data_IF_240322475420
#
_entry.id   IF_240322475420
#
_cell.length_a   1.000
_cell.length_b   1.000
_cell.length_c   1.000
_cell.angle_alpha   90.00
_cell.angle_beta   90.00
_cell.angle_gamma   90.00
#
_symmetry.space_group_name_H-M   'P 1'
#
loop_
_entity.id
_entity.type
_entity.pdbx_description
1 polymer ?
#
# COMPACT_ATOMS: atom_id res chain seq x y z
N UNK A 1 -17.61 17.82 -18.32
CA UNK A 1 -16.72 18.94 -17.38
C UNK A 1 -15.89 18.50 -16.65
N UNK A 2 -16.58 17.68 -15.45
CA UNK A 2 -15.82 17.05 -14.07
C UNK A 2 -14.90 16.41 -14.37
N UNK A 3 -14.54 15.53 -15.65
CA UNK A 3 -13.82 14.58 -15.78
C UNK A 3 -12.27 15.26 -16.09
N UNK A 4 -12.28 16.34 -17.11
CA UNK A 4 -11.31 17.21 -17.51
C UNK A 4 -10.53 17.46 -16.62
N UNK A 5 -11.46 18.52 -15.70
CA UNK A 5 -10.61 19.00 -14.66
C UNK A 5 -9.90 18.04 -13.34
N UNK A 6 -10.37 17.24 -13.08
CA UNK A 6 -9.78 15.86 -12.21
C UNK A 6 -8.92 15.48 -12.84
N UNK A 7 -8.30 15.00 -14.31
CA UNK A 7 -7.42 14.45 -15.24
C UNK A 7 -6.43 15.58 -14.93
N UNK A 8 -6.90 17.46 -15.08
CA UNK A 8 -5.89 18.23 -14.74
C UNK A 8 -5.24 18.28 -13.43
N UNK A 9 -5.48 18.42 -12.83
CA UNK A 9 -5.69 18.13 -11.21
C UNK A 9 -4.59 16.61 -11.18
N UNK A 10 -4.80 15.45 -11.63
CA UNK A 10 -4.02 14.56 -11.27
C UNK A 10 -2.51 14.87 -12.25
N UNK A 11 -2.54 15.35 -13.34
CA UNK A 11 -1.34 15.18 -14.51
C UNK A 11 -0.39 16.74 -13.45
N UNK A 12 -1.00 17.41 -13.02
CA UNK A 12 -0.10 18.24 -12.34
C UNK A 12 0.23 18.24 -11.28
N UNK A 13 -0.33 17.15 -10.22
CA UNK A 13 0.23 16.18 -8.84
C UNK A 13 1.46 15.54 -9.35
N UNK A 14 1.27 14.61 -10.80
CA UNK A 14 2.50 14.08 -11.10
C UNK A 14 3.73 14.62 -11.54
N UNK A 15 3.28 16.14 -12.00
CA UNK A 15 4.23 16.67 -12.72
C UNK A 15 5.62 17.23 -11.37
N UNK A 16 4.64 17.55 -10.52
CA UNK A 16 5.23 18.18 -8.84
C UNK A 16 5.44 17.13 -8.47
N UNK A 17 5.61 15.61 -8.59
CA UNK A 17 6.15 14.44 -7.89
C UNK A 17 7.18 14.36 -8.58
N UNK A 18 7.32 14.42 -9.72
CA UNK A 18 8.34 13.47 -10.78
C UNK A 18 9.78 14.18 -9.98
N UNK A 19 9.70 15.59 -10.04
CA UNK A 19 10.52 16.84 -9.83
C UNK A 19 12.06 16.61 -10.70
N UNK A 20 11.56 16.50 -12.03
CA UNK A 20 12.57 16.50 -13.12
C UNK A 20 13.18 17.80 -13.88
N UNK A 21 12.68 18.72 -13.26
CA UNK A 21 12.75 20.49 -13.18
C UNK A 21 12.16 20.63 -14.37
N UNK A 22 11.62 20.03 -15.33
CA UNK A 22 10.37 20.31 -16.28
C UNK A 22 9.08 20.90 -15.66
N UNK A 23 8.59 21.05 -14.58
CA UNK A 23 8.08 21.75 -14.24
C UNK A 23 8.25 23.23 -13.53
N UNK A 24 7.90 24.03 -14.00
CA UNK A 24 8.10 25.94 -13.59
C UNK A 24 7.54 26.25 -12.99
N UNK A 25 5.79 25.93 -13.01
CA UNK A 25 4.74 26.58 -12.28
C UNK A 25 4.18 26.65 -10.69
N UNK A 26 3.49 27.06 -10.18
CA UNK A 26 3.36 27.23 -8.50
C UNK A 26 3.33 25.58 -8.21
N UNK A 27 4.17 25.20 -7.17
CA UNK A 27 3.82 23.89 -6.96
C UNK A 27 2.93 23.79 -5.87
N UNK A 28 2.70 24.85 -5.13
CA UNK A 28 1.29 24.53 -4.17
C UNK A 28 0.14 24.32 -4.63
N UNK A 29 -0.51 24.61 -5.58
CA UNK A 29 -1.29 24.29 -6.67
C UNK A 29 -1.62 22.66 -6.77
N UNK A 30 -0.87 21.84 -6.46
CA UNK A 30 -0.92 20.64 -7.17
C UNK A 30 -0.10 19.63 -5.58
N UNK A 31 -0.78 18.17 -5.45
CA UNK A 31 -0.72 16.93 -4.47
C UNK A 31 0.41 16.69 -4.75
N UNK A 32 1.53 16.66 -3.85
CA UNK A 32 2.80 15.54 -4.15
C UNK A 32 1.91 13.98 -4.09
N UNK A 33 1.92 13.21 -4.78
CA UNK A 33 1.91 11.87 -4.96
C UNK A 33 2.58 11.16 -4.25
N UNK A 34 2.08 9.95 -3.51
CA UNK A 34 3.18 8.89 -2.65
C UNK A 34 4.20 8.17 -3.33
N UNK A 35 5.63 7.82 -3.05
CA UNK A 35 6.47 7.73 -3.76
C UNK A 35 6.59 6.30 -3.08
N UNK A 36 7.09 5.24 -3.78
CA UNK A 36 7.56 4.37 -3.24
C UNK A 36 8.95 4.29 -2.29
N UNK A 37 8.54 4.08 -1.20
CA UNK A 37 9.57 3.97 -0.08
C UNK A 37 10.62 2.57 -0.31
N UNK A 38 11.20 2.45 -1.54
CA UNK A 38 12.39 1.30 -1.47
C UNK A 38 13.55 1.58 -0.35
N UNK A 39 13.29 0.79 0.23
CA UNK A 39 14.28 0.73 1.22
C UNK A 39 15.23 -0.17 1.08
N UNK A 40 16.62 -0.26 0.92
CA UNK A 40 17.82 -0.54 0.53
C UNK A 40 18.36 -1.39 2.02
N UNK A 41 17.96 -2.86 2.19
CA UNK A 41 19.09 -3.19 2.67
C UNK A 41 20.24 -4.50 2.41
N UNK A 42 20.94 -4.78 3.61
CA UNK A 42 22.10 -5.40 3.12
C UNK A 42 21.81 -6.66 2.18
N UNK A 43 22.95 -7.05 2.24
CA UNK A 43 22.80 -8.38 1.63
C UNK A 43 22.30 -9.66 2.72
N UNK A 44 23.34 -8.62 4.15
CA UNK A 44 23.20 -9.91 5.18
C UNK A 44 21.92 -9.36 5.82
N UNK A 45 21.50 -8.22 6.12
CA UNK A 45 20.04 -8.45 6.52
C UNK A 45 19.00 -8.97 5.58
N UNK A 46 19.04 -9.23 4.12
CA UNK A 46 17.94 -10.12 3.63
C UNK A 46 18.38 -11.59 3.88
N UNK A 47 19.82 -12.22 3.66
CA UNK A 47 20.21 -13.30 4.10
C UNK A 47 19.43 -14.08 5.69
N UNK A 48 19.53 -12.81 6.35
CA UNK A 48 19.19 -13.19 8.21
C UNK A 48 17.65 -12.94 8.01
N UNK A 49 16.63 -12.59 6.78
CA UNK A 49 15.68 -12.69 6.86
C UNK A 49 15.09 -13.56 6.41
N UNK A 50 15.61 -14.52 5.31
CA UNK A 50 15.53 -15.69 4.85
C UNK A 50 15.18 -17.06 5.79
N UNK A 51 16.00 -16.72 6.94
CA UNK A 51 16.07 -17.92 7.79
C UNK A 51 14.30 -17.28 8.90
N UNK A 52 13.37 -16.40 8.81
CA UNK A 52 12.97 -15.22 9.84
C UNK A 52 11.63 -16.10 9.30
N UNK A 53 11.44 -17.13 9.65
CA UNK A 53 9.76 -17.43 9.12
C UNK A 53 8.80 -16.97 10.45
N UNK A 54 8.07 -15.94 9.43
CA UNK A 54 7.26 -15.09 9.72
C UNK A 54 5.93 -15.77 10.69
N UNK A 55 5.29 -15.59 11.72
CA UNK A 55 4.50 -16.38 12.86
C UNK A 55 3.58 -16.72 11.45
N UNK A 56 3.99 -18.12 11.64
CA UNK A 56 2.70 -19.23 10.90
C UNK A 56 1.83 -18.20 10.05
N UNK A 57 2.16 -18.51 8.99
CA UNK A 57 1.15 -18.14 7.56
C UNK A 57 0.48 -19.52 7.47
N UNK A 58 0.01 -20.43 8.38
CA UNK A 58 -0.42 -21.22 8.44
C UNK A 58 -1.73 -21.86 6.66
N UNK A 59 -1.44 -22.60 6.12
CA UNK A 59 -1.98 -22.93 5.21
C UNK A 59 -3.30 -23.41 5.54
N UNK A 60 -4.47 -22.55 5.56
CA UNK A 60 -5.75 -23.45 5.32
C UNK A 60 -6.47 -24.00 4.79
N UNK A 61 -5.08 -24.93 3.97
CA UNK A 61 -5.65 -26.08 3.22
C UNK A 61 -6.56 -27.15 4.15
N UNK A 62 -5.90 -27.19 5.51
CA UNK A 62 -6.95 -28.17 5.92
C UNK A 62 -7.63 -27.45 7.06
N UNK A 63 -7.92 -26.10 7.58
CA UNK A 63 -8.71 -25.68 8.30
C UNK A 63 -10.10 -25.83 7.72
N UNK A 64 -10.94 -26.81 8.47
CA UNK A 64 -12.39 -27.17 7.87
C UNK A 64 -13.17 -25.22 8.82
N UNK A 65 -14.08 -25.57 7.60
CA UNK A 65 -14.57 -24.16 8.19
C UNK A 65 -15.68 -24.48 9.62
N UNK A 66 -16.09 -25.52 9.81
CA UNK A 66 -16.67 -26.10 11.22
C UNK A 66 -15.83 -25.17 12.15
N UNK A 67 -16.79 -24.49 12.83
CA UNK A 67 -16.45 -22.89 13.86
C UNK A 67 -15.90 -22.17 13.57
N UNK A 68 -15.96 -21.27 12.18
CA UNK A 68 -15.50 -20.57 12.30
C UNK A 68 -16.95 -19.17 11.67
N UNK A 69 -16.85 -18.33 13.10
CA UNK A 69 -18.06 -17.35 13.14
C UNK A 69 -18.07 -16.40 11.66
N UNK A 70 -19.06 -16.36 10.49
CA UNK A 70 -18.87 -15.27 9.76
C UNK A 70 -19.62 -14.11 10.30
N UNK A 71 -18.86 -12.85 9.75
CA UNK A 71 -18.87 -11.88 10.21
C UNK A 71 -20.70 -11.29 10.26
N UNK A 72 -21.03 -10.80 11.43
CA UNK A 72 -22.21 -10.40 11.98
C UNK A 72 -22.57 -11.36 12.80
N UNK A 73 -22.17 -12.92 13.76
CA UNK A 73 -22.99 -13.56 14.05
C UNK A 73 -22.95 -12.85 15.84
N UNK A 74 -24.02 -12.76 16.73
CA UNK A 74 -23.88 -12.50 17.81
C UNK A 74 -23.32 -13.24 18.52
N UNK A 75 -22.62 -12.77 19.66
CA UNK A 75 -21.73 -13.51 20.36
C UNK A 75 -22.53 -14.48 21.63
N UNK A 76 -22.85 -15.65 21.22
CA UNK A 76 -22.88 -16.50 22.30
C UNK A 76 -22.74 -16.33 23.60
N UNK A 77 -23.32 -15.72 24.70
CA UNK A 77 -22.86 -15.33 26.15
C UNK A 77 -23.83 -16.65 26.56
N UNK A 78 -22.90 -17.36 27.23
CA UNK A 78 -23.83 -18.94 28.09
C UNK A 78 -23.77 -18.30 29.37
#
# INVERSE_FOLDING_TARGET
MAAVQRTLMALGSVAVTKDDGCYRGEPSWFHRKAQQNRRGFSEEQLRQGQNVIGLQMGSNKGASQAGMTGYGMPRQIM
#
